data_IF_334128791458
#
_entry.id   IF_334128791458
#
_cell.length_a   1.000
_cell.length_b   1.000
_cell.length_c   1.000
_cell.angle_alpha   90.00
_cell.angle_beta   90.00
_cell.angle_gamma   90.00
#
_symmetry.space_group_name_H-M   'P 1'
#
loop_
_entity.id
_entity.type
_entity.pdbx_description
1 polymer ?
#
# COMPACT_ATOMS: atom_id res chain seq x y z
N UNK A 1 26.01 45.58 -40.78
CA UNK A 1 26.10 44.73 -40.12
C UNK A 1 24.80 44.83 -39.12
N UNK A 2 23.68 44.19 -39.35
CA UNK A 2 22.66 44.49 -38.26
C UNK A 2 22.12 43.45 -37.17
N UNK A 3 22.68 43.50 -35.71
CA UNK A 3 22.35 42.62 -34.42
C UNK A 3 21.26 42.31 -34.51
N UNK A 4 21.16 40.71 -34.68
CA UNK A 4 20.02 40.31 -33.98
C UNK A 4 19.96 40.26 -32.63
N UNK A 5 18.93 40.82 -32.41
CA UNK A 5 18.47 40.34 -31.06
C UNK A 5 17.61 39.54 -30.47
N UNK A 6 18.11 38.77 -29.02
CA UNK A 6 18.04 37.33 -28.46
C UNK A 6 16.76 36.93 -28.17
N UNK A 7 15.93 37.67 -28.73
CA UNK A 7 14.42 38.26 -28.10
C UNK A 7 13.39 37.12 -28.78
N UNK A 8 13.54 36.32 -29.93
CA UNK A 8 12.97 35.26 -30.80
C UNK A 8 13.13 34.09 -30.84
N UNK A 9 13.63 33.59 -29.63
CA UNK A 9 13.41 31.84 -29.49
C UNK A 9 12.06 30.92 -29.16
N UNK A 10 11.31 30.47 -30.06
CA UNK A 10 9.98 30.21 -29.28
C UNK A 10 10.44 29.33 -28.26
N UNK A 11 9.61 29.01 -27.18
CA UNK A 11 9.75 28.21 -25.92
C UNK A 11 10.01 27.02 -26.60
N UNK A 12 11.22 26.43 -26.54
CA UNK A 12 11.07 25.32 -27.20
C UNK A 12 10.33 24.20 -26.11
N UNK A 13 9.03 23.93 -26.44
CA UNK A 13 7.98 23.12 -26.50
C UNK A 13 9.00 21.56 -25.75
N UNK A 14 9.99 21.03 -25.13
CA UNK A 14 10.80 20.23 -24.71
C UNK A 14 9.94 18.73 -24.80
N UNK A 15 10.43 17.64 -25.51
CA UNK A 15 9.78 16.55 -26.00
C UNK A 15 9.78 15.96 -24.60
N UNK A 16 10.40 16.07 -23.94
CA UNK A 16 10.69 15.44 -22.26
C UNK A 16 9.03 15.33 -21.31
N UNK A 17 8.69 16.89 -21.69
CA UNK A 17 7.56 17.21 -20.99
C UNK A 17 6.69 16.43 -21.67
N UNK A 18 6.23 16.41 -22.56
CA UNK A 18 5.41 15.28 -23.13
C UNK A 18 5.43 14.06 -23.26
N UNK A 19 6.78 12.82 -22.88
CA UNK A 19 6.68 12.00 -22.52
C UNK A 19 6.15 11.35 -21.34
N UNK A 20 6.84 12.74 -20.10
CA UNK A 20 6.51 12.49 -18.72
C UNK A 20 4.96 13.02 -18.50
N UNK A 21 4.10 13.33 -19.33
CA UNK A 21 2.72 13.91 -19.50
C UNK A 21 1.98 12.58 -19.77
N UNK A 22 2.15 12.43 -21.16
CA UNK A 22 1.45 10.79 -21.56
C UNK A 22 1.87 9.75 -20.56
N UNK A 23 2.77 9.48 -19.53
CA UNK A 23 3.12 9.16 -18.46
C UNK A 23 2.12 9.14 -17.49
N UNK A 24 2.18 10.18 -16.97
CA UNK A 24 1.09 10.40 -15.43
C UNK A 24 -0.50 10.41 -16.03
N UNK A 25 -0.79 10.34 -17.90
CA UNK A 25 -1.77 10.35 -18.14
C UNK A 25 -2.20 8.52 -18.55
N UNK A 26 -1.33 8.15 -18.43
CA UNK A 26 -1.40 6.26 -18.66
C UNK A 26 -1.63 5.69 -17.23
N UNK A 27 -0.85 6.10 -16.42
CA UNK A 27 -0.41 5.63 -15.05
C UNK A 27 -2.13 5.97 -14.08
N UNK A 28 -2.76 7.32 -14.99
CA UNK A 28 -3.75 7.65 -13.51
C UNK A 28 -4.65 6.99 -14.68
N UNK A 29 -5.15 6.72 -15.47
CA UNK A 29 -6.14 5.98 -16.47
C UNK A 29 -6.21 4.67 -16.11
N UNK A 30 -5.11 3.71 -16.31
CA UNK A 30 -4.60 2.78 -15.69
C UNK A 30 -5.13 2.36 -13.95
N UNK A 31 -4.53 3.33 -13.21
CA UNK A 31 -4.86 3.40 -11.71
C UNK A 31 -6.91 3.40 -11.63
N UNK A 32 -7.12 4.91 -12.61
CA UNK A 32 -8.80 4.99 -12.14
C UNK A 32 -9.54 3.56 -12.82
N UNK A 33 -9.30 3.28 -14.06
CA UNK A 33 -9.44 1.82 -14.59
C UNK A 33 -9.45 0.52 -13.49
N UNK A 34 -8.41 0.52 -12.77
CA UNK A 34 -8.14 -0.93 -11.65
C UNK A 34 -8.78 -0.52 -10.77
N UNK A 35 -8.86 0.69 -10.44
CA UNK A 35 -9.92 1.05 -9.08
C UNK A 35 -11.35 1.20 -9.02
N UNK A 36 -11.53 1.35 -10.35
CA UNK A 36 -12.92 1.33 -10.84
C UNK A 36 -13.64 0.18 -11.07
N UNK A 37 -12.96 -0.88 -11.76
CA UNK A 37 -13.00 -2.42 -11.60
C UNK A 37 -13.06 -3.39 -10.18
N UNK A 38 -11.80 -2.83 -9.36
CA UNK A 38 -11.81 -3.71 -8.23
C UNK A 38 -12.54 -2.81 -7.30
N UNK A 39 -13.44 -1.69 -7.12
CA UNK A 39 -14.89 -1.63 -6.61
C UNK A 39 -15.98 -2.04 -6.88
N UNK A 40 -15.97 -1.84 -8.30
CA UNK A 40 -16.98 -2.48 -8.62
C UNK A 40 -17.05 -3.69 -8.37
N UNK A 41 -16.22 -4.93 -8.72
CA UNK A 41 -16.07 -6.37 -8.39
C UNK A 41 -16.62 -6.39 -6.78
N UNK A 42 -15.43 -5.62 -5.92
CA UNK A 42 -15.90 -6.13 -4.33
C UNK A 42 -17.43 -5.44 -4.51
N UNK A 43 -18.33 -4.74 -4.80
CA UNK A 43 -19.43 -4.15 -4.34
C UNK A 43 -20.65 -5.20 -4.51
N UNK A 44 -20.19 -6.03 -6.06
CA UNK A 44 -20.97 -7.30 -5.92
C UNK A 44 -20.02 -8.57 -5.78
N UNK A 45 -19.33 -8.90 -5.26
CA UNK A 45 -19.28 -10.34 -4.82
C UNK A 45 -18.45 -10.42 -3.30
N UNK A 46 -18.64 -8.96 -2.66
CA UNK A 46 -17.85 -9.58 -1.56
C UNK A 46 -19.12 -8.45 -0.19
N UNK A 47 -19.31 -9.53 1.06
CA UNK A 47 -20.39 -9.34 1.55
C UNK A 47 -20.27 -7.92 1.94
N UNK A 48 -20.88 -6.70 2.27
CA UNK A 48 -20.55 -5.30 2.82
C UNK A 48 -21.57 -5.38 4.75
N UNK A 49 -22.06 -6.33 5.00
CA UNK A 49 -22.86 -6.11 6.28
C UNK A 49 -23.85 -5.49 6.46
N UNK A 50 -23.90 -5.10 7.89
CA UNK A 50 -24.54 -4.02 7.47
C UNK A 50 -24.47 -3.02 8.77
N UNK A 51 -25.19 -2.27 9.15
CA UNK A 51 -24.92 -0.87 9.64
C UNK A 51 -24.11 -0.77 10.64
N UNK A 52 -24.65 -1.82 11.44
CA UNK A 52 -24.18 -1.92 13.11
C UNK A 52 -22.38 -3.03 13.21
N UNK A 53 -22.61 -3.82 11.85
CA UNK A 53 -21.08 -4.47 11.71
C UNK A 53 -20.81 -4.65 10.48
N UNK A 54 -19.83 -3.88 9.91
CA UNK A 54 -19.62 -3.68 8.71
C UNK A 54 -18.51 -4.91 8.44
N UNK A 55 -19.21 -5.24 6.88
CA UNK A 55 -18.32 -6.58 6.23
C UNK A 55 -17.23 -6.53 5.99
N UNK A 56 -16.62 -7.94 5.54
CA UNK A 56 -15.31 -7.74 4.55
C UNK A 56 -14.93 -7.04 3.62
N UNK A 57 -16.34 -6.60 3.00
CA UNK A 57 -16.18 -6.04 1.59
C UNK A 57 -16.10 -4.11 1.92
N UNK A 58 -16.45 -3.82 3.11
CA UNK A 58 -16.10 -2.18 3.26
C UNK A 58 -14.96 -1.88 3.00
N UNK A 59 -13.68 -2.83 3.66
CA UNK A 59 -12.63 -2.15 3.38
C UNK A 59 -11.98 -2.07 2.25
N UNK A 60 -11.77 -2.85 1.60
CA UNK A 60 -11.58 -3.41 0.07
C UNK A 60 -12.50 -1.98 -0.86
N UNK A 61 -13.35 -1.70 -0.31
CA UNK A 61 -14.30 -0.62 -1.11
C UNK A 61 -13.84 0.61 -0.73
N UNK A 62 -13.22 0.87 0.32
CA UNK A 62 -12.97 2.56 1.04
C UNK A 62 -11.22 2.49 0.15
N UNK A 63 -10.44 1.06 -0.42
CA UNK A 63 -9.09 1.10 -0.58
C UNK A 63 -9.61 1.97 -2.36
N UNK A 64 -10.49 1.22 -2.86
CA UNK A 64 -10.87 1.15 -4.28
C UNK A 64 -11.18 2.71 -4.48
N UNK A 65 -12.15 3.21 -4.14
CA UNK A 65 -12.39 4.61 -3.72
C UNK A 65 -11.03 5.49 -3.54
N UNK A 66 -10.78 5.04 -2.62
CA UNK A 66 -9.64 5.88 -2.59
C UNK A 66 -8.28 5.84 -3.54
N UNK A 67 -7.82 4.90 -4.12
CA UNK A 67 -7.28 4.66 -5.31
C UNK A 67 -7.96 5.51 -6.72
N UNK A 68 -9.04 5.02 -6.64
CA UNK A 68 -9.81 6.24 -7.82
C UNK A 68 -9.69 7.70 -7.34
N UNK A 69 -9.77 7.82 -6.24
CA UNK A 69 -9.32 9.57 -5.83
C UNK A 69 -7.87 9.85 -6.29
N UNK A 70 -7.37 8.82 -5.88
CA UNK A 70 -5.30 9.47 -6.30
C UNK A 70 -5.60 9.15 -7.75
N UNK A 71 -5.90 8.48 -8.51
CA UNK A 71 -5.64 8.21 -9.76
C UNK A 71 -6.47 9.58 -10.63
N UNK A 72 -7.55 9.83 -9.85
CA UNK A 72 -8.09 11.48 -10.94
C UNK A 72 -7.11 12.33 -10.41
N UNK A 73 -6.80 12.73 -9.24
CA UNK A 73 -5.75 13.74 -8.50
C UNK A 73 -4.90 13.67 -9.84
N UNK A 74 -3.99 12.36 -9.86
CA UNK A 74 -2.94 12.37 -11.05
C UNK A 74 -3.13 12.69 -12.08
N UNK A 75 -4.51 12.27 -12.82
CA UNK A 75 -4.51 13.03 -14.59
C UNK A 75 -5.14 14.26 -14.47
N UNK A 76 -5.87 15.00 -13.47
CA UNK A 76 -6.09 16.44 -12.67
C UNK A 76 -4.82 17.04 -13.10
N UNK A 77 -3.41 16.84 -12.12
CA UNK A 77 -2.16 17.23 -12.25
C UNK A 77 -1.61 17.34 -13.81
N UNK A 78 -1.72 15.72 -14.18
CA UNK A 78 -1.30 16.32 -15.59
C UNK A 78 -1.91 17.34 -17.01
N UNK A 79 -3.34 17.27 -16.47
CA UNK A 79 -3.69 18.70 -17.20
C UNK A 79 -3.55 19.75 -17.43
N UNK A 80 -2.99 20.18 -15.45
CA UNK A 80 -3.02 21.33 -14.96
C UNK A 80 -1.69 21.81 -14.83
N UNK A 81 -0.79 20.80 -14.74
CA UNK A 81 0.90 21.42 -14.05
C UNK A 81 1.96 20.99 -15.85
N UNK A 82 2.15 21.61 -16.02
CA UNK A 82 3.68 21.08 -16.93
C UNK A 82 5.01 21.04 -15.90
N UNK A 83 4.78 21.31 -15.14
CA UNK A 83 6.25 20.93 -13.93
C UNK A 83 5.95 18.95 -13.46
N UNK A 84 6.89 19.12 -14.21
CA UNK A 84 6.61 16.99 -14.05
C UNK A 84 8.20 17.42 -13.64
N UNK A 85 8.11 17.18 -11.87
CA UNK A 85 9.57 17.29 -10.92
C UNK A 85 9.06 15.24 -10.50
N UNK A 86 9.91 14.58 -10.94
CA UNK A 86 9.76 13.34 -10.99
C UNK A 86 10.95 12.85 -11.36
N UNK A 87 12.45 12.59 -11.06
CA UNK A 87 13.17 11.45 -11.20
C UNK A 87 13.19 10.31 -10.97
N UNK A 88 12.50 8.94 -11.27
CA UNK A 88 12.16 8.04 -10.74
C UNK A 88 14.01 7.12 -10.76
N UNK A 89 14.62 7.59 -9.74
CA UNK A 89 16.09 6.75 -9.60
C UNK A 89 15.83 5.77 -8.82
N UNK A 90 15.89 4.50 -9.45
CA UNK A 90 16.00 3.38 -8.47
C UNK A 90 17.13 3.26 -6.97
N UNK A 91 16.06 3.06 -6.20
CA UNK A 91 17.22 2.90 -4.75
C UNK A 91 18.74 2.21 -4.89
N UNK A 92 19.51 3.02 -4.48
CA UNK A 92 20.61 2.14 -4.76
C UNK A 92 21.52 2.47 -3.47
N UNK A 93 22.23 1.49 -3.41
CA UNK A 93 23.06 0.51 -1.73
C UNK A 93 22.09 0.59 -0.76
N UNK A 94 21.96 0.69 0.61
CA UNK A 94 21.12 0.78 1.87
C UNK A 94 19.86 0.81 1.62
N UNK A 95 19.03 1.36 0.61
CA UNK A 95 17.92 1.68 0.57
C UNK A 95 17.38 0.83 -0.54
N UNK A 96 18.26 -0.08 -1.34
CA UNK A 96 18.26 -1.52 -2.21
C UNK A 96 18.00 -2.75 -0.90
N UNK A 97 19.01 -3.11 -0.06
CA UNK A 97 18.99 -3.46 0.89
C UNK A 97 17.80 -3.52 1.42
N UNK A 98 17.50 -2.55 1.89
CA UNK A 98 15.89 -2.42 2.60
C UNK A 98 14.91 -2.91 2.19
N UNK A 99 14.64 -2.10 0.69
CA UNK A 99 13.59 -2.69 -0.13
C UNK A 99 13.72 -4.50 0.00
N UNK A 100 15.13 -5.15 -0.53
CA UNK A 100 14.82 -6.41 -0.52
C UNK A 100 14.65 -7.12 0.96
N UNK A 101 15.15 -7.00 1.74
CA UNK A 101 14.53 -7.34 3.44
C UNK A 101 13.19 -7.17 3.77
N UNK A 102 12.04 -5.90 3.49
CA UNK A 102 11.13 -5.79 3.21
C UNK A 102 10.36 -6.64 2.60
N UNK A 103 10.85 -7.42 1.46
CA UNK A 103 10.42 -7.81 0.32
C UNK A 103 10.21 -9.42 1.17
N UNK A 104 11.53 -9.88 1.32
CA UNK A 104 12.05 -11.08 2.08
C UNK A 104 10.45 -10.97 3.34
N UNK A 105 11.03 -9.94 4.17
CA UNK A 105 10.07 -10.10 5.33
C UNK A 105 8.35 -10.34 5.14
N UNK A 106 8.18 -9.47 3.51
CA UNK A 106 6.52 -10.51 3.45
C UNK A 106 5.87 -11.65 2.80
N UNK A 107 7.22 -12.22 2.25
CA UNK A 107 7.25 -13.56 1.98
C UNK A 107 7.19 -14.49 3.08
N UNK A 108 8.13 -13.99 4.04
CA UNK A 108 8.22 -14.00 5.40
C UNK A 108 6.42 -14.68 6.07
N UNK A 109 6.10 -13.59 6.06
CA UNK A 109 4.75 -13.33 6.95
C UNK A 109 3.55 -14.14 5.74
N UNK A 110 3.61 -14.25 4.57
CA UNK A 110 2.92 -15.45 3.47
C UNK A 110 3.28 -16.65 4.27
N UNK A 111 4.37 -16.91 4.11
CA UNK A 111 4.88 -18.39 4.83
C UNK A 111 4.52 -18.29 5.66
N UNK A 112 4.25 -17.75 6.55
CA UNK A 112 4.09 -17.84 8.02
C UNK A 112 2.88 -17.66 8.48
N UNK A 113 1.73 -17.43 7.49
CA UNK A 113 0.53 -16.58 7.94
C UNK A 113 -0.56 -17.50 8.14
N UNK A 114 -0.35 -18.88 7.55
CA UNK A 114 -1.37 -20.13 7.80
C UNK A 114 -0.97 -20.71 9.56
N UNK A 115 0.46 -20.64 9.43
CA UNK A 115 0.87 -21.91 10.71
C UNK A 115 0.69 -20.80 12.45
N UNK A 116 1.42 -19.63 11.88
CA UNK A 116 1.25 -18.66 12.79
C UNK A 116 0.08 -17.84 13.72
N UNK A 117 -0.83 -17.90 12.40
CA UNK A 117 -2.02 -17.23 12.40
C UNK A 117 -2.00 -15.33 11.94
N UNK A 118 -3.53 -15.09 12.22
CA UNK A 118 -2.93 -13.24 11.90
C UNK A 118 -2.66 -12.37 13.16
N UNK A 119 -2.67 -12.57 14.22
CA UNK A 119 -2.37 -11.58 15.28
C UNK A 119 -0.79 -12.25 15.66
N UNK A 120 -0.31 -12.82 15.50
CA UNK A 120 1.40 -13.37 15.43
C UNK A 120 1.78 -13.03 14.24
N UNK A 121 1.58 -13.36 13.27
CA UNK A 121 2.32 -13.36 12.25
C UNK A 121 2.23 -11.68 11.52
N UNK A 122 1.03 -10.98 11.84
CA UNK A 122 1.20 -9.65 11.75
C UNK A 122 2.06 -8.53 12.59
N UNK A 123 2.09 -9.20 13.70
CA UNK A 123 2.53 -8.39 15.03
C UNK A 123 4.23 -8.70 14.53
N UNK A 124 4.50 -9.92 14.18
CA UNK A 124 6.07 -10.19 14.44
C UNK A 124 6.32 -9.60 12.52
N UNK A 125 5.14 -9.73 11.81
CA UNK A 125 5.52 -8.83 10.25
C UNK A 125 6.18 -7.38 10.68
N UNK A 126 5.48 -6.65 11.95
CA UNK A 126 5.32 -5.29 11.94
C UNK A 126 6.75 -5.18 12.54
N UNK A 127 7.04 -5.77 13.82
CA UNK A 127 7.86 -5.81 14.42
C UNK A 127 9.18 -5.41 13.61
N UNK A 128 9.22 -6.63 12.18
CA UNK A 128 10.78 -6.69 11.54
C UNK A 128 10.42 -5.75 10.26
N UNK A 129 9.33 -5.16 9.99
CA UNK A 129 9.34 -3.97 9.23
C UNK A 129 9.71 -2.74 10.06
N UNK A 130 9.29 -2.31 11.34
CA UNK A 130 9.88 -1.37 11.90
C UNK A 130 11.05 -1.28 12.45
N UNK A 131 11.65 -2.51 12.56
CA UNK A 131 13.01 -2.82 12.81
C UNK A 131 14.13 -2.48 11.35
N UNK A 132 13.33 -2.87 10.11
CA UNK A 132 14.25 -2.83 8.74
C UNK A 132 14.26 -1.44 8.51
N UNK A 133 13.10 -0.32 8.93
CA UNK A 133 13.16 1.26 8.77
C UNK A 133 13.45 1.99 9.56
N UNK A 134 15.19 1.19 10.10
CA UNK A 134 16.18 2.21 10.89
C UNK A 134 15.64 2.60 11.92
N UNK A 135 14.33 2.48 12.74
CA UNK A 135 14.81 3.08 14.07
C UNK A 135 15.56 2.42 15.33
N UNK A 136 16.14 3.21 15.92
CA UNK A 136 17.58 3.39 17.11
C UNK A 136 17.13 2.33 17.87
N UNK A 137 15.73 2.21 18.29
CA UNK A 137 15.62 1.63 19.62
C UNK A 137 14.90 0.22 19.40
N UNK A 138 15.41 -1.12 19.20
CA UNK A 138 14.39 -3.01 19.18
C UNK A 138 13.38 -2.52 20.09
N UNK A 139 13.22 -2.25 21.51
CA UNK A 139 12.60 -2.27 22.58
C UNK A 139 11.31 -1.73 22.06
N UNK A 140 11.35 -0.55 21.42
CA UNK A 140 10.41 0.33 20.86
C UNK A 140 9.53 -0.27 19.53
N UNK A 141 10.45 -0.80 19.09
CA UNK A 141 10.15 -1.25 17.12
C UNK A 141 9.06 -2.99 17.83
N UNK A 142 9.98 -3.27 18.98
CA UNK A 142 8.87 -4.54 19.61
C UNK A 142 6.97 -4.25 20.09
N UNK A 143 7.43 -3.28 21.21
CA UNK A 143 6.40 -2.67 21.12
C UNK A 143 5.15 -2.23 20.60
N UNK A 144 6.02 -1.19 18.97
CA UNK A 144 4.71 -0.74 18.32
C UNK A 144 3.93 -1.78 17.72
N UNK A 145 5.07 -2.49 17.16
CA UNK A 145 4.94 -3.74 16.19
C UNK A 145 4.47 -4.81 16.60
N UNK A 146 3.59 -4.64 17.76
CA UNK A 146 3.15 -5.87 18.49
C UNK A 146 1.67 -5.45 18.40
N UNK A 147 1.60 -3.76 19.18
CA UNK A 147 0.47 -2.80 19.26
C UNK A 147 -0.26 -2.54 18.15
N UNK A 148 0.33 -2.31 17.12
CA UNK A 148 -0.35 -1.97 15.44
C UNK A 148 -0.79 -3.54 14.81
N UNK A 149 0.22 -4.75 15.28
CA UNK A 149 -0.08 -5.71 14.44
C UNK A 149 -1.55 -7.04 15.06
N UNK A 150 -1.56 -6.13 16.42
CA UNK A 150 -2.58 -6.86 17.36
C UNK A 150 -4.31 -5.85 16.74
N UNK A 151 -3.95 -4.74 16.84
CA UNK A 151 -4.68 -3.73 16.45
C UNK A 151 -4.95 -3.75 15.21
N UNK A 152 -4.20 -3.80 14.15
CA UNK A 152 -4.70 -4.05 12.53
C UNK A 152 -5.35 -5.76 12.87
N UNK A 153 -4.87 -6.56 13.71
CA UNK A 153 -5.73 -7.92 13.47
C UNK A 153 -7.25 -7.78 14.15
N UNK A 154 -7.28 -7.29 15.43
CA UNK A 154 -8.28 -6.96 16.12
C UNK A 154 -9.55 -6.00 14.95
N UNK A 155 -8.75 -4.91 14.65
CA UNK A 155 -9.93 -3.92 13.57
C UNK A 155 -10.30 -4.98 12.43
N UNK A 156 -9.80 -6.29 11.88
CA UNK A 156 -10.12 -6.99 10.82
C UNK A 156 -11.26 -8.30 11.36
N UNK A 157 -10.83 -8.53 12.37
CA UNK A 157 -11.49 -9.93 12.77
C UNK A 157 -12.53 -9.33 13.71
N UNK A 158 -12.51 -8.16 14.42
CA UNK A 158 -13.82 -7.78 15.16
C UNK A 158 -14.57 -6.95 14.70
N UNK A 159 -13.95 -5.71 14.29
CA UNK A 159 -14.73 -4.86 13.30
C UNK A 159 -15.50 -5.39 12.26
N UNK A 160 -14.35 -5.72 11.33
CA UNK A 160 -15.27 -5.97 10.09
C UNK A 160 -15.78 -8.03 10.15
N UNK A 161 -15.31 -8.59 11.34
CA UNK A 161 -16.17 -9.94 11.33
C UNK A 161 -15.41 -10.79 10.21
N UNK A 162 -14.36 -10.62 9.82
CA UNK A 162 -13.50 -11.69 8.95
C UNK A 162 -13.05 -12.19 9.72
N UNK A 163 -13.06 -13.93 9.04
CA UNK A 163 -12.47 -15.08 9.67
C UNK A 163 -11.07 -14.87 8.97
N UNK A 164 -10.23 -14.59 9.66
CA UNK A 164 -8.72 -14.78 9.53
C UNK A 164 -8.17 -16.40 10.26
N UNK A 165 -7.32 -16.56 9.49
CA UNK A 165 -6.86 -17.94 10.37
C UNK A 165 -6.31 -17.67 11.95
N UNK A 166 -6.63 -18.61 12.62
CA UNK A 166 -6.07 -18.10 14.21
C UNK A 166 -4.97 -18.92 14.18
N UNK A 167 -4.06 -19.58 13.82
CA UNK A 167 -2.97 -20.67 13.74
C UNK A 167 -2.67 -21.29 15.09
N UNK A 168 -1.35 -21.11 15.83
CA UNK A 168 -1.13 -21.22 16.97
C UNK A 168 -2.40 -21.21 17.69
N UNK A 169 -2.75 -19.82 17.94
CA UNK A 169 -3.93 -19.50 18.89
C UNK A 169 -5.32 -20.17 18.59
N UNK A 170 -5.55 -20.86 17.81
CA UNK A 170 -6.73 -21.40 17.31
C UNK A 170 -7.04 -22.68 18.34
N UNK A 171 -8.11 -23.41 18.29
CA UNK A 171 -8.27 -24.53 19.19
C UNK A 171 -7.90 -25.51 19.13
N UNK A 172 -7.14 -25.47 17.12
CA UNK A 172 -6.50 -26.84 17.08
C UNK A 172 -4.92 -26.64 16.66
N UNK A 173 -4.32 -25.16 17.24
CA UNK A 173 -3.47 -24.83 17.66
C UNK A 173 -2.32 -25.24 18.83
N UNK A 174 -0.82 -25.22 18.48
CA UNK A 174 -0.34 -25.75 19.88
C UNK A 174 -0.69 -24.83 21.21
N UNK A 175 -0.86 -23.90 20.84
CA UNK A 175 -1.00 -22.86 21.71
C UNK A 175 -2.60 -23.03 22.26
N UNK A 176 -3.51 -22.41 21.66
CA UNK A 176 -5.08 -22.87 22.18
C UNK A 176 -5.24 -23.99 22.57
N UNK A 177 -4.83 -25.11 22.16
CA UNK A 177 -5.14 -26.49 22.73
C UNK A 177 -4.54 -27.21 23.95
N UNK A 178 -3.51 -26.06 24.66
CA UNK A 178 -3.46 -25.78 25.79
C UNK A 178 -4.20 -25.37 27.34
N UNK A 179 -5.42 -24.97 26.47
CA UNK A 179 -6.37 -24.13 27.31
C UNK A 179 -7.68 -24.60 27.13
N UNK A 180 -7.80 -25.76 26.42
CA UNK A 180 -8.96 -26.82 26.27
C UNK A 180 -8.91 -27.87 26.42
#
# INVERSE_FOLDING_TARGET
MSRQSPADAPPATSPALGSKRKGRLVVGGLGLLLGAWFTWYTWGNVPMGTRDRPGAGVFPLVIGVAMMGVSILTLLEAWLTDKVSGDMRLPRGEKRRTVLLMAAALLGFIALYQTLGQYIASSLFMVVALSLLGTRSLIRNVVYGIAIGVGISAFFMELLSVRLPEGLLGPTGLIGGLFL
#
